data_IF_957469651391
#
_entry.id   IF_957469651391
#
_cell.length_a   1.000
_cell.length_b   1.000
_cell.length_c   1.000
_cell.angle_alpha   90.00
_cell.angle_beta   90.00
_cell.angle_gamma   90.00
#
_symmetry.space_group_name_H-M   'P 1'
#
loop_
_entity.id
_entity.type
_entity.pdbx_description
1 polymer ?
#
# COMPACT_ATOMS: atom_id res chain seq x y z
N UNK A 1 -8.68 21.65 17.62
CA UNK A 1 -8.11 21.12 16.84
C UNK A 1 -8.36 20.96 16.01
N UNK A 2 -7.77 21.52 16.27
CA UNK A 2 -7.96 21.70 15.40
C UNK A 2 -8.44 21.27 14.54
N UNK A 3 -8.76 21.26 14.11
CA UNK A 3 -8.54 20.59 13.80
C UNK A 3 -8.68 20.79 13.14
N UNK A 4 -8.92 20.83 12.56
CA UNK A 4 -9.10 20.57 11.66
C UNK A 4 -8.88 20.55 10.72
N UNK A 5 -9.38 20.67 10.39
CA UNK A 5 -9.18 20.55 9.16
C UNK A 5 -8.99 20.38 8.42
N UNK A 6 -9.28 20.01 8.14
CA UNK A 6 -8.74 19.99 7.38
C UNK A 6 -8.44 19.10 6.68
N UNK A 7 -7.90 19.19 5.65
CA UNK A 7 -7.65 18.11 5.12
C UNK A 7 -6.28 18.28 5.31
N UNK A 8 -5.64 18.75 5.53
CA UNK A 8 -3.95 18.62 5.61
C UNK A 8 -4.48 17.18 6.80
N UNK A 9 -3.04 17.02 7.21
CA UNK A 9 -2.98 15.88 8.26
C UNK A 9 -3.32 16.69 9.94
N UNK A 10 -4.75 16.14 10.49
CA UNK A 10 -4.38 16.45 11.68
C UNK A 10 -3.64 15.43 12.36
N UNK A 11 -3.37 15.91 14.09
CA UNK A 11 -2.52 15.14 14.66
C UNK A 11 -2.77 13.79 14.27
N UNK A 12 -3.97 13.26 14.39
CA UNK A 12 -4.45 11.65 14.40
C UNK A 12 -4.19 11.16 13.10
N UNK A 13 -3.91 11.89 12.10
CA UNK A 13 -3.52 11.92 10.74
C UNK A 13 -2.03 12.07 10.51
N UNK A 14 -1.36 11.91 11.73
CA UNK A 14 0.15 11.60 11.46
C UNK A 14 0.21 10.34 11.68
N UNK A 15 -0.46 8.89 11.41
CA UNK A 15 -0.26 7.68 11.33
C UNK A 15 -0.14 7.80 10.00
N UNK A 16 0.95 7.35 9.57
CA UNK A 16 1.36 6.36 8.17
C UNK A 16 -0.68 5.75 7.53
N UNK A 17 -0.71 6.04 5.98
CA UNK A 17 -1.37 5.43 5.65
C UNK A 17 -0.82 3.99 4.69
N UNK A 18 -0.67 2.99 5.01
CA UNK A 18 -0.46 1.63 4.42
C UNK A 18 -1.24 0.77 3.44
N UNK A 19 -0.98 0.42 2.21
CA UNK A 19 -1.71 -0.59 1.69
C UNK A 19 -0.68 -2.11 1.36
N UNK A 20 -1.62 -3.10 1.86
CA UNK A 20 -0.37 -3.79 1.89
C UNK A 20 -1.44 -4.95 0.62
N UNK A 21 -0.47 -5.46 -0.10
CA UNK A 21 -0.76 -6.40 -0.85
C UNK A 21 -0.30 -7.95 -0.72
N UNK A 22 -0.91 -8.80 -0.85
CA UNK A 22 -1.27 -10.27 -0.09
C UNK A 22 -0.98 -11.47 -1.17
N UNK A 23 -0.03 -12.20 -0.86
CA UNK A 23 -0.18 -13.35 -1.99
C UNK A 23 -1.05 -14.45 -2.07
N UNK A 24 -1.26 -14.43 -0.76
CA UNK A 24 -2.46 -15.16 -0.25
C UNK A 24 -3.03 -15.14 0.84
N UNK A 25 -4.17 -15.92 1.27
CA UNK A 25 -5.07 -15.76 2.48
C UNK A 25 -3.92 -16.15 3.45
N UNK A 26 -3.51 -16.98 4.01
CA UNK A 26 -2.54 -16.78 5.46
C UNK A 26 -1.97 -15.43 5.16
N UNK A 27 -1.12 -14.59 3.94
CA UNK A 27 -0.35 -13.12 4.53
C UNK A 27 -1.94 -12.02 4.91
N UNK A 28 -3.25 -12.61 4.13
CA UNK A 28 -4.78 -11.83 4.14
C UNK A 28 -4.52 -11.63 5.65
N UNK A 29 -4.86 -12.91 6.24
CA UNK A 29 -5.04 -12.74 7.58
C UNK A 29 -4.15 -12.41 9.52
N UNK A 30 -2.74 -12.76 8.16
CA UNK A 30 -1.40 -12.06 9.34
C UNK A 30 -1.93 -10.50 8.96
N UNK A 31 -2.52 -9.72 7.96
CA UNK A 31 -2.36 -8.50 7.64
C UNK A 31 -3.50 -8.11 8.38
N UNK A 32 -4.30 -8.74 8.57
CA UNK A 32 -5.74 -8.19 8.95
C UNK A 32 -6.00 -8.44 10.61
N UNK A 33 -4.58 -8.88 11.28
CA UNK A 33 -4.22 -9.08 12.69
C UNK A 33 -3.74 -7.60 12.85
N UNK A 34 -2.64 -7.52 11.66
CA UNK A 34 -1.79 -6.47 12.36
C UNK A 34 -2.82 -5.33 12.50
N UNK A 35 -3.72 -4.97 11.43
CA UNK A 35 -4.62 -3.88 11.28
C UNK A 35 -5.46 -3.75 12.53
N UNK A 36 -5.60 -4.75 13.21
CA UNK A 36 -6.63 -4.58 14.36
C UNK A 36 -5.53 -4.33 15.59
N UNK A 37 -4.12 -4.72 15.89
CA UNK A 37 -3.35 -4.83 16.83
C UNK A 37 -2.91 -3.65 16.77
N UNK A 38 -2.56 -3.25 15.51
CA UNK A 38 -1.53 -1.68 15.75
C UNK A 38 -2.51 -0.35 14.76
N UNK A 39 -4.17 -0.41 15.21
CA UNK A 39 -4.89 0.33 14.63
C UNK A 39 -5.01 1.79 14.94
N UNK A 40 -4.16 2.31 15.96
CA UNK A 40 -3.97 3.22 16.79
C UNK A 40 -2.20 3.62 16.20
N UNK A 41 -1.49 2.98 15.79
CA UNK A 41 -0.15 3.32 14.78
C UNK A 41 -0.02 3.39 13.30
N UNK A 42 -0.59 2.92 12.55
CA UNK A 42 -0.94 3.09 11.24
C UNK A 42 -2.37 2.85 10.73
N UNK A 43 -2.68 3.46 9.90
CA UNK A 43 -4.30 2.60 9.09
C UNK A 43 -3.01 1.90 7.78
N UNK A 44 -4.40 0.39 7.95
CA UNK A 44 -3.22 -0.52 6.61
C UNK A 44 -5.19 -0.66 6.36
N UNK A 45 -4.70 -0.61 4.58
CA UNK A 45 -5.74 -1.21 3.68
C UNK A 45 -5.00 -2.57 3.08
N UNK A 46 -6.17 -3.62 2.82
CA UNK A 46 -5.79 -4.80 2.39
C UNK A 46 -6.83 -4.98 1.35
N UNK A 47 -6.48 -4.84 -0.06
CA UNK A 47 -7.77 -4.80 -1.17
C UNK A 47 -8.08 -6.21 -0.60
N UNK A 48 -8.95 -6.79 -1.07
CA UNK A 48 -9.87 -7.93 -1.07
C UNK A 48 -9.00 -9.17 -2.11
N UNK A 49 -9.26 -8.70 -3.26
CA UNK A 49 -7.65 -9.95 -4.04
C UNK A 49 -6.64 -9.98 -3.47
N UNK A 50 -6.27 -11.84 -3.83
CA UNK A 50 -4.92 -12.13 -3.51
C UNK A 50 -4.12 -11.28 -5.07
N UNK A 51 -2.84 -11.57 -4.76
CA UNK A 51 -2.19 -11.07 -5.78
C UNK A 51 -0.90 -9.90 -5.05
N UNK A 52 -0.09 -9.45 -5.99
CA UNK A 52 1.03 -8.75 -5.74
C UNK A 52 0.93 -8.00 -6.47
N UNK A 53 2.07 -7.53 -7.27
CA UNK A 53 2.89 -6.33 -8.36
C UNK A 53 2.17 -6.80 -9.45
N UNK A 54 0.93 -7.34 -9.91
CA UNK A 54 0.36 -7.51 -11.21
C UNK A 54 -0.77 -6.63 -10.82
N UNK A 55 -1.49 -7.17 -9.61
CA UNK A 55 -2.80 -6.68 -9.11
C UNK A 55 -2.33 -5.55 -8.76
N UNK A 56 -1.64 -4.62 -7.84
CA UNK A 56 -1.42 -3.50 -7.72
C UNK A 56 -1.37 -2.57 -9.01
N UNK A 57 -0.43 -3.05 -9.82
CA UNK A 57 -0.33 -2.73 -11.06
C UNK A 57 -1.71 -1.83 -11.84
N UNK A 58 -2.45 -2.95 -11.58
CA UNK A 58 -4.15 -3.42 -12.40
C UNK A 58 -4.38 -2.01 -11.49
N UNK A 59 -4.92 -2.18 -10.04
CA UNK A 59 -5.66 -1.52 -9.14
C UNK A 59 -5.49 -0.16 -9.15
N UNK A 60 -4.07 0.22 -9.56
CA UNK A 60 -3.77 1.69 -9.63
C UNK A 60 -3.82 2.28 -11.21
N UNK A 61 -3.69 1.85 -12.03
CA UNK A 61 -4.25 2.07 -13.00
C UNK A 61 -5.59 2.30 -13.68
N UNK A 62 -6.35 1.43 -12.98
CA UNK A 62 -7.88 1.11 -13.69
C UNK A 62 -8.94 1.48 -12.41
N UNK A 63 -8.66 1.69 -10.98
CA UNK A 63 -9.29 1.60 -10.49
C UNK A 63 -8.72 3.56 -9.73
N UNK A 64 -10.10 4.37 -10.08
CA UNK A 64 -10.05 5.67 -9.76
C UNK A 64 -9.58 5.92 -8.15
N UNK A 65 -10.40 5.28 -7.54
CA UNK A 65 -10.41 5.21 -5.89
C UNK A 65 -8.75 4.76 -5.85
N UNK A 66 -8.07 4.00 -5.90
CA UNK A 66 -6.88 3.87 -5.72
C UNK A 66 -5.55 4.93 -6.20
N UNK A 67 -6.19 5.57 -7.19
CA UNK A 67 -5.68 6.53 -7.98
C UNK A 67 -5.90 7.62 -6.91
N UNK A 68 -7.15 8.46 -6.19
CA UNK A 68 -7.19 9.20 -5.38
C UNK A 68 -6.60 8.99 -4.27
N UNK A 69 -6.51 7.37 -3.48
CA UNK A 69 -5.96 7.57 -2.01
C UNK A 69 -4.33 7.20 -2.65
N UNK A 70 -4.03 7.34 -3.57
CA UNK A 70 -2.48 7.60 -4.08
C UNK A 70 -1.69 9.01 -2.93
N UNK A 71 -2.81 9.99 -2.74
CA UNK A 71 -2.52 10.93 -2.62
C UNK A 71 -1.98 11.58 -1.11
N UNK A 72 -2.94 10.24 -0.18
CA UNK A 72 -2.95 10.45 0.85
C UNK A 72 -2.28 8.76 1.66
N UNK A 73 -1.15 7.78 0.76
CA UNK A 73 -0.89 6.78 0.75
C UNK A 73 0.38 7.11 1.17
N UNK A 74 0.89 6.41 2.31
CA UNK A 74 2.79 6.51 2.27
C UNK A 74 3.36 5.65 1.94
N UNK A 75 2.33 4.38 1.97
CA UNK A 75 3.74 3.22 1.91
C UNK A 75 2.45 2.47 1.10
N UNK A 76 3.38 1.56 0.37
CA UNK A 76 2.34 0.35 -0.50
C UNK A 76 3.74 -0.83 -0.27
N UNK A 77 3.02 -1.86 0.73
CA UNK A 77 3.44 -3.02 1.08
C UNK A 77 3.02 -4.07 0.12
N UNK A 78 4.28 -5.27 0.02
CA UNK A 78 4.12 -6.60 -0.55
C UNK A 78 4.50 -7.43 0.42
N UNK A 79 3.53 -8.29 0.77
CA UNK A 79 3.29 -9.27 1.33
C UNK A 79 3.53 -10.92 1.06
N UNK A 80 4.80 -11.48 0.91
CA UNK A 80 4.45 -13.34 0.25
C UNK A 80 5.64 -13.85 0.90
N UNK A 81 5.58 -14.95 0.52
CA UNK A 81 6.47 -16.05 1.08
C UNK A 81 7.90 -15.75 0.05
N UNK A 82 9.36 -15.71 0.80
CA UNK A 82 10.65 -15.45 0.03
C UNK A 82 10.76 -16.66 -0.22
N UNK A 83 10.45 -17.57 -1.50
CA UNK A 83 10.46 -18.53 -2.49
C UNK A 83 11.59 -17.69 -3.51
N UNK A 84 12.65 -18.58 -3.87
CA UNK A 84 13.21 -18.06 -4.93
C UNK A 84 13.32 -18.27 -6.17
N UNK A 85 12.03 -17.58 -6.52
CA UNK A 85 11.32 -18.07 -7.96
C UNK A 85 11.82 -17.01 -9.28
N UNK A 86 11.82 -16.57 -10.03
CA UNK A 86 11.69 -15.81 -11.43
C UNK A 86 12.55 -14.64 -10.95
N UNK A 87 13.39 -14.62 -10.77
CA UNK A 87 14.90 -13.63 -10.38
C UNK A 87 14.32 -12.67 -11.38
N UNK A 88 13.88 -13.58 -12.92
CA UNK A 88 14.29 -12.62 -14.40
C UNK A 88 12.72 -11.85 -14.12
N UNK A 89 11.65 -11.96 -13.04
CA UNK A 89 10.73 -11.35 -13.19
C UNK A 89 10.40 -10.13 -12.16
N UNK A 90 12.24 -9.81 -11.77
CA UNK A 90 12.90 -8.99 -11.02
C UNK A 90 12.39 -7.42 -11.91
N UNK A 91 13.24 -7.10 -12.83
CA UNK A 91 12.91 -6.01 -13.68
C UNK A 91 11.56 -5.28 -13.70
N UNK A 92 10.37 -6.19 -13.85
CA UNK A 92 9.35 -5.68 -14.00
C UNK A 92 8.37 -4.91 -13.20
N UNK A 93 9.02 -5.88 -11.90
CA UNK A 93 8.60 -5.71 -10.29
C UNK A 93 9.33 -4.36 -10.51
N UNK A 94 10.60 -4.29 -10.37
CA UNK A 94 10.89 -3.04 -10.37
C UNK A 94 10.15 -1.54 -11.22
N UNK A 95 9.53 -1.89 -12.42
CA UNK A 95 9.18 -0.52 -13.22
C UNK A 95 7.86 -0.84 -12.75
N UNK A 96 6.96 -1.32 -11.78
CA UNK A 96 5.91 -1.22 -11.00
C UNK A 96 6.29 -0.62 -9.70
N UNK A 97 7.40 -0.63 -8.97
CA UNK A 97 7.71 0.08 -8.18
C UNK A 97 7.88 0.88 -8.49
N UNK A 98 8.46 1.69 -9.26
CA UNK A 98 8.96 2.91 -9.44
C UNK A 98 7.35 3.89 -9.90
N UNK A 99 6.47 3.11 -10.65
CA UNK A 99 5.40 3.40 -10.72
C UNK A 99 4.30 4.18 -10.06
N UNK A 100 4.84 2.90 -8.93
CA UNK A 100 3.59 3.29 -8.00
C UNK A 100 4.64 4.63 -6.90
N UNK A 101 5.66 4.58 -6.71
CA UNK A 101 6.25 5.31 -6.31
C UNK A 101 5.71 6.48 -7.18
N UNK A 102 6.08 7.27 -8.08
CA UNK A 102 5.87 8.20 -8.98
C UNK A 102 4.55 8.62 -8.39
N UNK A 103 3.35 8.15 -8.04
CA UNK A 103 2.09 8.48 -7.93
C UNK A 103 2.00 9.53 -6.81
N UNK A 104 2.93 9.66 -6.16
CA UNK A 104 2.77 11.13 -5.05
C UNK A 104 4.34 11.30 -5.56
N UNK A 105 4.34 12.52 -5.77
CA UNK A 105 5.20 13.04 -5.92
C UNK A 105 6.14 13.71 -4.88
N UNK A 106 5.60 14.03 -3.81
CA UNK A 106 6.38 15.06 -2.59
C UNK A 106 5.59 14.96 -1.08
N UNK A 107 6.05 13.79 -0.59
CA UNK A 107 7.45 12.85 -0.36
C UNK A 107 7.05 11.62 -1.31
N UNK A 108 7.65 10.64 -1.91
CA UNK A 108 7.01 10.14 -2.94
C UNK A 108 6.93 8.87 -1.95
N UNK A 109 5.57 7.46 -2.56
CA UNK A 109 5.33 6.94 -1.76
C UNK A 109 6.62 5.46 -1.79
N UNK A 110 6.46 5.35 -0.19
CA UNK A 110 7.73 4.37 -0.31
C UNK A 110 6.89 2.99 -0.73
N UNK A 111 7.70 2.21 -0.98
CA UNK A 111 7.36 0.94 -1.19
C UNK A 111 8.36 -0.21 -1.00
#
# INVERSE_FOLDING_TARGET
MPTPTVWHRSPHQTRPYIVVFCEGESEQAYTDFLRKEFKDVASIHRPKATGLFDVADSKYKKDAKYRDYAEVTDEVCFFFDVETKDIGAWESRLEIINRLRSLRKDPNIKV
#
